data_IF_925776762433
#
_entry.id   IF_925776762433
#
_cell.length_a   1.000
_cell.length_b   1.000
_cell.length_c   1.000
_cell.angle_alpha   90.00
_cell.angle_beta   90.00
_cell.angle_gamma   90.00
#
_symmetry.space_group_name_H-M   'P 1'
#
loop_
_entity.id
_entity.type
_entity.pdbx_description
1 polymer ?
#
# COMPACT_ATOMS: atom_id res chain seq x y z
N UNK A 1 44.95 54.04 -26.42
CA UNK A 1 44.75 54.84 -27.73
C UNK A 1 43.32 54.79 -28.01
N UNK A 2 42.80 55.76 -27.67
CA UNK A 2 41.50 56.75 -28.91
C UNK A 2 40.48 55.62 -29.36
N UNK A 3 39.35 56.31 -29.01
CA UNK A 3 37.87 55.84 -29.81
C UNK A 3 38.08 57.00 -30.65
N UNK A 4 37.17 57.41 -31.53
CA UNK A 4 35.98 57.92 -31.83
C UNK A 4 34.71 57.12 -32.58
N UNK A 5 33.77 57.89 -32.27
CA UNK A 5 31.94 57.30 -32.80
C UNK A 5 32.02 58.07 -33.94
N UNK A 6 30.54 57.98 -34.67
CA UNK A 6 29.96 58.94 -35.14
C UNK A 6 28.48 58.06 -35.95
N UNK A 7 27.33 57.92 -35.56
CA UNK A 7 26.27 58.55 -35.64
C UNK A 7 25.97 58.46 -37.30
N UNK A 8 24.70 57.72 -37.66
CA UNK A 8 23.53 58.46 -38.57
C UNK A 8 22.16 57.46 -38.43
N UNK A 9 21.16 58.50 -38.38
CA UNK A 9 19.67 57.58 -38.31
C UNK A 9 19.44 57.79 -39.91
N UNK A 10 18.59 56.95 -40.31
CA UNK A 10 17.32 57.56 -40.61
C UNK A 10 16.57 56.49 -40.94
N UNK A 11 14.93 56.89 -41.23
CA UNK A 11 13.90 56.41 -40.78
C UNK A 11 13.08 55.36 -42.11
N UNK A 12 12.56 54.88 -41.69
CA UNK A 12 11.81 53.83 -42.93
C UNK A 12 10.42 53.95 -42.53
N UNK A 13 9.61 53.41 -42.29
CA UNK A 13 8.39 53.12 -42.28
C UNK A 13 8.00 51.90 -43.27
N UNK A 14 7.97 50.73 -42.90
CA UNK A 14 6.10 50.74 -43.26
C UNK A 14 5.49 48.68 -42.89
N UNK A 15 4.62 48.63 -42.43
CA UNK A 15 3.74 47.46 -42.55
C UNK A 15 3.70 46.53 -41.35
N UNK A 16 2.45 46.63 -40.78
CA UNK A 16 2.03 45.43 -39.80
C UNK A 16 2.02 43.97 -40.31
N UNK A 17 2.32 42.79 -40.53
CA UNK A 17 1.81 41.65 -40.63
C UNK A 17 1.47 41.18 -39.01
N UNK A 18 0.01 41.12 -39.42
CA UNK A 18 -0.43 39.92 -38.26
C UNK A 18 -0.01 39.00 -38.52
N UNK A 19 0.40 37.62 -38.61
CA UNK A 19 0.90 36.50 -38.39
C UNK A 19 -0.16 36.06 -36.72
N UNK A 20 -1.15 35.76 -36.90
CA UNK A 20 -1.66 34.70 -36.05
C UNK A 20 -1.40 33.36 -35.93
N UNK A 21 -0.03 33.00 -35.34
CA UNK A 21 0.23 31.38 -34.84
C UNK A 21 -0.86 31.40 -33.22
N UNK A 22 -1.71 30.62 -33.82
CA UNK A 22 -2.71 30.15 -33.07
C UNK A 22 -1.82 28.80 -32.89
N UNK A 23 -1.22 28.77 -31.81
CA UNK A 23 -0.51 27.60 -31.18
C UNK A 23 -1.36 26.90 -30.67
N UNK A 24 -2.37 25.47 -31.28
CA UNK A 24 -3.15 24.55 -30.97
C UNK A 24 -2.59 24.07 -29.54
N UNK A 25 -2.03 24.46 -28.38
CA UNK A 25 -1.53 23.46 -27.16
C UNK A 25 -2.81 22.30 -27.23
N UNK A 26 -2.95 21.48 -27.97
CA UNK A 26 -3.64 19.94 -27.87
C UNK A 26 -2.71 19.64 -26.37
N UNK A 27 -3.72 19.96 -25.24
CA UNK A 27 -3.71 18.89 -24.10
C UNK A 27 -3.37 17.36 -24.89
N UNK A 28 -2.08 17.11 -24.58
CA UNK A 28 -1.56 15.59 -24.59
C UNK A 28 -2.70 15.27 -23.68
N UNK A 29 -3.82 14.13 -23.78
CA UNK A 29 -4.34 13.41 -22.61
C UNK A 29 -2.60 12.49 -22.08
N UNK A 30 -3.09 12.62 -21.03
CA UNK A 30 -1.40 11.81 -20.31
C UNK A 30 -2.28 10.59 -20.75
N UNK A 31 -1.52 9.26 -20.97
CA UNK A 31 -2.11 7.99 -21.24
C UNK A 31 -2.81 7.38 -19.98
N UNK A 32 -3.48 6.55 -20.24
CA UNK A 32 -4.68 5.64 -18.99
C UNK A 32 -3.21 5.31 -17.93
N UNK A 33 -3.82 5.21 -16.81
CA UNK A 33 -2.88 4.56 -15.77
C UNK A 33 -2.81 3.18 -16.26
N UNK A 34 -1.65 2.18 -16.22
CA UNK A 34 -1.60 1.07 -15.68
C UNK A 34 -1.56 0.28 -14.40
N UNK A 35 -2.49 0.04 -14.09
CA UNK A 35 -2.39 -0.63 -12.15
C UNK A 35 -2.67 -2.49 -12.20
N UNK A 36 -1.29 -2.97 -12.15
CA UNK A 36 -1.38 -4.46 -12.11
C UNK A 36 -1.72 -4.98 -10.96
N UNK A 37 -2.37 -6.07 -10.33
CA UNK A 37 -2.95 -6.54 -8.92
C UNK A 37 -3.66 -7.53 -9.15
N UNK A 38 -3.02 -8.28 -8.14
CA UNK A 38 -3.21 -9.92 -7.69
C UNK A 38 -4.49 -10.24 -7.88
N UNK A 39 -4.93 -10.87 -9.22
CA UNK A 39 -5.84 -11.36 -10.48
C UNK A 39 -6.43 -12.85 -9.40
N UNK A 40 -7.75 -13.62 -10.09
CA UNK A 40 -8.46 -12.94 -11.66
C UNK A 40 -8.77 -11.41 -11.43
N UNK A 41 -9.67 -11.16 -11.86
CA UNK A 41 -10.96 -10.18 -12.09
C UNK A 41 -11.97 -10.96 -11.14
N UNK A 42 -12.67 -9.69 -10.26
CA UNK A 42 -13.75 -10.53 -9.31
C UNK A 42 -12.92 -10.65 -7.40
N UNK A 43 -11.66 -10.33 -7.58
CA UNK A 43 -11.16 -10.63 -6.28
C UNK A 43 -11.34 -9.52 -5.44
N UNK A 44 -11.06 -9.70 -4.12
CA UNK A 44 -10.99 -8.29 -3.26
C UNK A 44 -10.01 -7.63 -3.48
N UNK A 45 -8.94 -7.84 -4.02
CA UNK A 45 -8.12 -6.93 -4.45
C UNK A 45 -8.87 -5.88 -5.79
N UNK A 46 -9.09 -6.39 -6.49
CA UNK A 46 -10.06 -5.37 -7.59
C UNK A 46 -10.71 -4.39 -6.82
N UNK A 47 -11.44 -5.06 -6.22
CA UNK A 47 -12.14 -3.91 -4.85
C UNK A 47 -11.51 -3.19 -4.41
N UNK A 48 -10.18 -3.38 -3.77
CA UNK A 48 -9.12 -2.42 -3.62
C UNK A 48 -8.42 -1.54 -4.83
N UNK A 49 -8.24 -1.72 -6.11
CA UNK A 49 -8.16 -1.06 -7.07
C UNK A 49 -9.28 0.34 -7.58
N UNK A 50 -10.43 -0.58 -7.47
CA UNK A 50 -11.58 0.56 -7.70
C UNK A 50 -11.43 1.39 -7.25
N UNK A 51 -11.44 1.48 -5.76
CA UNK A 51 -10.98 2.46 -4.66
C UNK A 51 -10.45 3.57 -5.12
N UNK A 52 -9.17 3.52 -5.70
CA UNK A 52 -8.06 4.18 -6.68
C UNK A 52 -7.88 4.71 -7.84
N UNK A 53 -8.24 3.75 -8.74
CA UNK A 53 -8.26 3.84 -10.05
C UNK A 53 -9.40 4.74 -10.80
N UNK A 54 -8.65 5.60 -11.67
CA UNK A 54 -9.74 6.36 -12.30
C UNK A 54 -10.15 5.42 -13.53
N UNK A 55 -11.50 6.43 -14.10
CA UNK A 55 -12.37 5.56 -14.78
C UNK A 55 -11.79 4.76 -16.11
N UNK A 56 -10.45 5.59 -16.37
CA UNK A 56 -10.04 5.37 -17.31
C UNK A 56 -9.06 4.60 -17.34
N UNK A 57 -8.50 3.83 -16.58
CA UNK A 57 -7.46 3.53 -15.64
C UNK A 57 -7.43 1.51 -16.83
N UNK A 58 -6.20 1.41 -17.12
CA UNK A 58 -5.76 0.10 -17.89
C UNK A 58 -5.36 -0.98 -16.32
N UNK A 59 -6.37 -2.33 -16.32
CA UNK A 59 -6.50 -2.87 -14.83
C UNK A 59 -5.67 -4.24 -16.00
N UNK A 60 -4.47 -4.76 -14.61
CA UNK A 60 -3.96 -5.82 -15.31
C UNK A 60 -3.61 -6.80 -14.41
N UNK A 61 -4.65 -7.79 -14.51
CA UNK A 61 -4.19 -9.01 -13.38
C UNK A 61 -3.43 -9.89 -13.47
N UNK A 62 -2.56 -10.36 -12.24
CA UNK A 62 -1.51 -10.70 -12.45
C UNK A 62 -1.80 -11.67 -11.63
N UNK A 63 -1.04 -13.23 -11.93
CA UNK A 63 -1.33 -14.42 -11.05
C UNK A 63 -1.00 -14.69 -9.60
N UNK A 64 0.13 -13.68 -9.17
CA UNK A 64 0.43 -13.53 -7.65
C UNK A 64 0.91 -12.13 -7.20
N UNK A 65 1.00 -11.85 -6.07
CA UNK A 65 1.64 -10.19 -5.65
C UNK A 65 2.84 -9.92 -5.59
N UNK A 66 3.68 -11.08 -6.22
CA UNK A 66 5.11 -11.03 -6.48
C UNK A 66 5.27 -10.23 -8.24
N UNK A 67 4.14 -10.84 -8.76
CA UNK A 67 4.17 -10.92 -10.41
C UNK A 67 3.69 -9.50 -10.58
N UNK A 68 2.95 -9.12 -9.82
CA UNK A 68 2.17 -7.44 -10.09
C UNK A 68 3.44 -6.46 -9.73
N UNK A 69 4.21 -6.99 -8.35
CA UNK A 69 5.26 -5.96 -8.23
C UNK A 69 6.22 -5.65 -9.29
N UNK A 70 6.62 -7.08 -10.00
CA UNK A 70 7.85 -6.82 -10.84
C UNK A 70 7.53 -6.72 -12.02
N UNK A 71 5.84 -6.49 -12.30
CA UNK A 71 5.08 -5.42 -13.79
C UNK A 71 5.84 -4.23 -13.37
N UNK A 72 5.31 -3.31 -12.42
CA UNK A 72 5.84 -1.99 -11.94
C UNK A 72 7.47 -1.72 -12.28
N UNK A 73 7.92 -2.94 -11.78
CA UNK A 73 9.97 -2.54 -11.62
C UNK A 73 10.30 -3.03 -13.51
N UNK A 74 9.38 -3.50 -13.88
CA UNK A 74 9.61 -3.66 -15.23
C UNK A 74 9.10 -2.42 -16.74
N UNK A 75 8.39 -1.73 -15.61
CA UNK A 75 7.68 -0.48 -16.60
C UNK A 75 6.10 -1.12 -17.19
N UNK A 76 6.28 -2.57 -17.02
CA UNK A 76 5.17 -3.08 -17.65
C UNK A 76 3.96 -2.39 -17.01
N UNK A 77 3.23 -2.25 -15.90
CA UNK A 77 2.66 -1.10 -15.04
C UNK A 77 3.39 0.36 -14.88
N UNK A 78 2.20 1.13 -14.15
CA UNK A 78 2.68 2.40 -13.24
C UNK A 78 2.64 2.42 -11.85
N UNK A 79 1.42 1.30 -11.69
CA UNK A 79 1.45 1.05 -9.99
C UNK A 79 1.07 -0.04 -9.88
N UNK A 80 1.12 -0.65 -8.89
CA UNK A 80 0.41 -2.24 -8.98
C UNK A 80 -0.33 -1.97 -7.03
N UNK A 81 -1.17 -2.54 -7.47
CA UNK A 81 -2.25 -3.07 -6.00
C UNK A 81 -2.38 -4.72 -5.13
N UNK A 82 -1.60 -4.36 -4.13
CA UNK A 82 -1.41 -6.11 -3.29
C UNK A 82 -2.04 -5.72 -2.11
N UNK A 83 -2.30 -6.77 -1.38
CA UNK A 83 -2.62 -7.00 -0.14
C UNK A 83 -1.22 -7.09 0.62
N UNK A 84 -1.32 -6.52 1.53
CA UNK A 84 0.03 -6.58 2.73
C UNK A 84 -0.65 -7.40 4.21
N UNK A 85 -1.84 -6.83 4.50
CA UNK A 85 -2.66 -7.52 6.22
C UNK A 85 -3.78 -8.29 5.87
N UNK A 86 -4.03 -8.98 6.26
CA UNK A 86 -5.56 -9.59 6.94
C UNK A 86 -5.76 -9.55 8.31
N UNK A 87 -6.61 -8.62 8.89
CA UNK A 87 -6.97 -8.55 10.30
C UNK A 87 -6.83 -10.37 11.16
N UNK A 88 -6.95 -10.96 10.27
CA UNK A 88 -7.60 -12.22 10.89
C UNK A 88 -6.38 -13.54 10.70
N UNK A 89 -5.35 -13.62 9.42
CA UNK A 89 -4.25 -14.39 9.11
C UNK A 89 -2.68 -13.10 8.92
N UNK A 90 -3.20 -12.21 9.70
CA UNK A 90 -1.77 -10.97 9.51
C UNK A 90 -1.09 -10.75 8.60
N UNK A 91 0.16 -10.87 8.27
CA UNK A 91 0.83 -10.34 7.06
C UNK A 91 0.89 -11.29 5.93
N UNK A 92 0.72 -10.57 4.99
CA UNK A 92 0.72 -11.05 3.49
C UNK A 92 2.25 -11.64 3.24
N UNK A 93 2.96 -12.50 3.71
CA UNK A 93 4.57 -13.03 3.50
C UNK A 93 4.50 -12.84 1.69
N UNK A 94 3.83 -13.55 0.88
CA UNK A 94 4.37 -13.25 -0.35
C UNK A 94 4.65 -11.50 -0.54
N UNK A 95 3.66 -10.66 -0.56
CA UNK A 95 3.76 -9.16 -0.59
C UNK A 95 4.95 -8.75 0.10
N UNK A 96 5.02 -8.91 1.43
CA UNK A 96 6.41 -8.51 2.31
C UNK A 96 7.69 -9.13 1.92
N UNK A 97 8.08 -10.17 1.36
CA UNK A 97 8.92 -10.51 0.73
C UNK A 97 9.22 -10.21 -0.43
N UNK A 98 8.70 -10.18 -1.26
CA UNK A 98 8.80 -9.37 -2.71
C UNK A 98 8.67 -7.55 -2.64
N UNK A 99 8.13 -6.93 -1.72
CA UNK A 99 8.54 -5.55 -1.14
C UNK A 99 9.71 -5.05 -0.29
N UNK A 100 10.50 -6.36 -0.19
CA UNK A 100 11.50 -6.42 0.27
C UNK A 100 13.01 -6.24 -0.38
N UNK A 101 12.72 -7.38 -1.21
CA UNK A 101 14.00 -7.52 -1.92
C UNK A 101 13.61 -7.14 -4.04
N UNK A 102 14.94 -6.97 -4.12
CA UNK A 102 14.92 -6.19 -5.64
C UNK A 102 15.20 -4.61 -5.76
N UNK A 103 14.57 -4.32 -7.02
CA UNK A 103 14.48 -2.96 -7.41
C UNK A 103 13.74 -2.83 -6.10
N UNK A 104 14.13 -0.90 -5.76
CA UNK A 104 13.11 -0.45 -4.90
C UNK A 104 11.92 0.18 -5.30
N UNK A 105 10.85 -0.65 -4.60
CA UNK A 105 9.25 0.19 -4.65
C UNK A 105 8.94 0.79 -3.30
N UNK A 106 8.06 1.75 -3.71
CA UNK A 106 7.28 2.48 -2.45
C UNK A 106 5.83 2.66 -2.80
N UNK A 107 5.00 2.71 -1.28
CA UNK A 107 4.33 2.33 -1.20
C UNK A 107 3.64 3.72 -1.55
N UNK A 108 2.61 4.52 -1.94
CA UNK A 108 1.77 5.59 -1.99
C UNK A 108 0.35 6.06 -1.61
N UNK A 109 0.19 4.81 -1.06
CA UNK A 109 -1.10 4.90 -0.57
C UNK A 109 -1.68 3.44 0.02
N UNK A 110 -2.97 3.17 0.82
CA UNK A 110 -3.30 2.20 1.46
C UNK A 110 -5.34 2.52 1.29
N UNK A 111 -5.06 0.79 1.54
CA UNK A 111 -6.86 0.47 0.77
C UNK A 111 -7.52 -0.58 1.76
N UNK A 112 -8.27 -0.14 2.56
CA UNK A 112 -9.32 -1.32 3.42
C UNK A 112 -10.36 -1.72 2.75
N UNK A 113 -10.37 -3.37 2.58
CA UNK A 113 -11.98 -3.96 2.02
C UNK A 113 -12.15 -4.80 3.13
N UNK A 114 -13.15 -4.82 3.38
CA UNK A 114 -13.88 -5.82 3.98
C UNK A 114 -14.48 -6.95 3.84
N UNK A 115 -13.71 -7.89 4.23
CA UNK A 115 -14.10 -9.43 3.38
C UNK A 115 -15.51 -9.86 3.98
N UNK A 116 -16.24 -9.69 3.36
CA UNK A 116 -17.45 -10.21 3.49
C UNK A 116 -17.51 -11.22 2.08
N UNK A 117 -18.38 -12.75 2.55
CA UNK A 117 -18.87 -13.89 1.63
C UNK A 117 -19.59 -14.12 1.37
N UNK A 118 -20.19 -14.42 0.42
CA UNK A 118 -21.62 -14.82 -0.23
C UNK A 118 -21.79 -16.39 -0.59
N UNK A 119 -22.32 -16.57 -0.62
CA UNK A 119 -22.87 -18.31 -1.16
C UNK A 119 -23.45 -18.06 -2.64
N UNK A 120 -22.67 -18.18 -3.28
CA UNK A 120 -23.31 -17.78 -4.77
C UNK A 120 -23.83 -18.79 -5.72
N UNK A 121 -24.60 -19.19 -6.26
CA UNK A 121 -25.26 -20.72 -7.13
C UNK A 121 -25.55 -19.76 -8.57
N UNK A 122 -25.47 -20.55 -9.73
CA UNK A 122 -26.48 -20.26 -10.91
C UNK A 122 -27.84 -19.84 -11.00
N UNK A 123 -28.60 -19.17 -11.45
CA UNK A 123 -29.68 -18.48 -11.56
C UNK A 123 -30.23 -19.85 -11.40
N UNK A 124 -31.50 -19.91 -10.67
CA UNK A 124 -32.48 -21.56 -10.93
C UNK A 124 -31.96 -22.44 -10.04
N UNK A 125 -30.76 -22.31 -9.24
CA UNK A 125 -30.43 -23.27 -8.39
C UNK A 125 -31.02 -23.02 -7.01
N UNK A 126 -31.14 -24.07 -6.39
CA UNK A 126 -31.71 -23.66 -5.06
C UNK A 126 -31.13 -24.37 -4.04
N UNK A 127 -31.10 -24.33 -2.49
CA UNK A 127 -30.37 -24.34 -1.75
C UNK A 127 -30.27 -26.03 -1.40
N UNK A 128 -31.57 -27.17 -1.68
CA UNK A 128 -31.72 -28.67 -1.43
C UNK A 128 -30.40 -29.23 -2.53
N UNK A 129 -30.12 -28.32 -3.60
CA UNK A 129 -29.17 -28.68 -4.56
C UNK A 129 -27.47 -28.63 -3.91
N UNK A 130 -27.02 -27.94 -3.35
CA UNK A 130 -26.19 -27.53 -2.45
C UNK A 130 -25.73 -29.09 -2.17
N UNK A 131 -24.81 -29.40 -2.54
CA UNK A 131 -23.91 -30.48 -2.05
C UNK A 131 -22.20 -30.38 -1.98
N UNK A 132 -21.72 -29.19 -2.67
CA UNK A 132 -20.18 -29.17 -3.11
C UNK A 132 -20.46 -28.19 -3.09
N UNK A 133 -19.49 -27.05 -2.45
CA UNK A 133 -18.60 -26.21 -2.43
C UNK A 133 -17.41 -25.49 -2.73
N UNK A 134 -17.58 -24.51 -4.07
CA UNK A 134 -15.92 -24.31 -4.41
C UNK A 134 -15.74 -22.81 -3.65
N UNK A 135 -14.41 -23.24 -3.23
CA UNK A 135 -13.78 -21.58 -2.53
C UNK A 135 -12.34 -21.94 -2.47
N UNK A 136 -11.58 -20.93 -2.05
CA UNK A 136 -10.33 -20.96 -1.56
C UNK A 136 -10.07 -21.55 -0.68
N UNK A 137 -9.38 -22.40 0.22
CA UNK A 137 -8.80 -23.18 1.64
C UNK A 137 -9.11 -22.37 2.90
N UNK A 138 -8.60 -21.05 2.52
CA UNK A 138 -8.39 -19.77 3.81
C UNK A 138 -10.28 -19.16 3.66
N UNK A 139 -10.85 -19.20 2.36
CA UNK A 139 -12.13 -18.63 2.66
C UNK A 139 -12.53 -19.72 3.07
N UNK A 140 -12.60 -21.14 2.77
CA UNK A 140 -13.80 -22.31 3.36
C UNK A 140 -13.57 -22.19 5.24
N UNK A 141 -11.96 -21.69 5.19
CA UNK A 141 -11.83 -21.59 7.06
C UNK A 141 -12.31 -20.61 7.53
N UNK A 142 -13.02 -19.80 6.89
CA UNK A 142 -13.82 -18.60 7.32
C UNK A 142 -15.28 -18.39 7.42
N UNK A 143 -15.53 -19.18 6.83
CA UNK A 143 -16.72 -19.77 6.61
C UNK A 143 -17.34 -21.13 7.00
N UNK A 144 -16.32 -21.99 7.45
CA UNK A 144 -16.96 -23.64 7.98
C UNK A 144 -17.91 -23.36 8.85
N UNK A 145 -17.78 -22.64 10.15
CA UNK A 145 -19.10 -22.94 10.69
C UNK A 145 -20.37 -22.54 10.41
N UNK A 146 -20.68 -21.33 9.74
CA UNK A 146 -22.16 -21.19 8.95
C UNK A 146 -21.99 -22.09 8.22
N UNK A 147 -20.99 -23.06 7.05
CA UNK A 147 -21.50 -24.33 6.36
C UNK A 147 -21.76 -25.32 7.10
N UNK A 148 -21.22 -25.65 8.02
CA UNK A 148 -21.76 -27.06 8.66
C UNK A 148 -22.76 -26.93 9.50
N UNK A 149 -23.53 -25.79 9.94
CA UNK A 149 -24.83 -25.55 10.51
C UNK A 149 -25.84 -25.14 9.52
N UNK A 150 -25.72 -24.72 7.91
CA UNK A 150 -26.62 -24.58 7.14
C UNK A 150 -26.29 -25.73 5.91
N UNK A 151 -25.81 -26.12 5.61
CA UNK A 151 -25.54 -27.37 4.72
C UNK A 151 -24.96 -28.55 5.43
N UNK A 152 -24.89 -29.23 5.85
CA UNK A 152 -24.93 -30.56 7.25
C UNK A 152 -24.12 -31.36 6.01
N UNK A 153 -22.92 -31.82 5.65
CA UNK A 153 -22.54 -32.70 4.57
C UNK A 153 -21.82 -32.23 3.43
N UNK A 154 -22.15 -30.88 3.40
CA UNK A 154 -21.29 -30.07 2.22
C UNK A 154 -20.18 -30.50 2.39
N UNK A 155 -19.47 -30.46 0.96
CA UNK A 155 -18.50 -30.89 0.87
C UNK A 155 -16.82 -30.16 0.18
N UNK A 156 -16.50 -29.58 0.70
CA UNK A 156 -15.52 -28.27 0.04
C UNK A 156 -14.74 -29.09 -0.88
N UNK A 157 -14.94 -27.93 -2.34
CA UNK A 157 -13.76 -28.33 -3.26
C UNK A 157 -12.78 -27.16 -3.90
N UNK A 158 -11.85 -27.44 -3.52
CA UNK A 158 -10.51 -26.07 -3.23
C UNK A 158 -10.68 -25.75 -5.11
N UNK A 159 -10.60 -24.58 -4.49
CA UNK A 159 -10.17 -23.48 -5.89
C UNK A 159 -9.24 -22.74 -5.79
N UNK A 160 -8.42 -21.92 -6.97
CA UNK A 160 -6.74 -21.20 -6.46
C UNK A 160 -7.32 -19.64 -5.93
N UNK A 161 -8.57 -19.32 -6.39
CA UNK A 161 -9.21 -18.07 -5.22
C UNK A 161 -10.65 -18.28 -5.31
N UNK A 162 -11.09 -16.79 -4.30
CA UNK A 162 -12.46 -17.35 -4.65
C UNK A 162 -13.37 -16.98 -6.00
N UNK A 163 -12.79 -16.00 -6.84
CA UNK A 163 -12.91 -15.46 -8.10
C UNK A 163 -12.85 -16.46 -9.15
N UNK A 164 -11.92 -17.28 -8.66
CA UNK A 164 -11.45 -18.53 -9.69
C UNK A 164 -13.41 -19.64 -9.54
N UNK A 165 -13.45 -19.87 -8.48
CA UNK A 165 -14.49 -20.79 -7.73
C UNK A 165 -15.89 -20.11 -8.64
N UNK A 166 -16.01 -18.89 -8.26
CA UNK A 166 -17.25 -17.95 -8.94
C UNK A 166 -17.07 -18.04 -10.52
N UNK A 167 -15.75 -17.74 -11.05
CA UNK A 167 -15.69 -18.30 -12.61
C UNK A 167 -16.26 -19.29 -13.14
N UNK A 168 -14.98 -20.14 -12.27
CA UNK A 168 -15.53 -21.80 -12.99
C UNK A 168 -17.43 -22.30 -12.53
N UNK A 169 -18.04 -21.65 -11.70
CA UNK A 169 -19.52 -21.96 -11.63
C UNK A 169 -20.31 -21.53 -12.36
N UNK A 170 -19.82 -20.13 -12.83
CA UNK A 170 -20.52 -19.67 -13.70
C UNK A 170 -20.51 -20.12 -15.87
N UNK A 171 -19.54 -20.95 -15.58
CA UNK A 171 -18.91 -21.73 -16.84
C UNK A 171 -19.63 -22.92 -16.67
N UNK A 172 -20.10 -23.39 -16.11
CA UNK A 172 -21.17 -24.48 -15.81
C UNK A 172 -19.87 -26.03 -15.25
N UNK A 173 -18.64 -25.58 -15.88
CA UNK A 173 -17.38 -26.76 -15.57
C UNK A 173 -17.12 -26.93 -13.89
N UNK A 174 -17.64 -26.24 -13.18
CA UNK A 174 -17.32 -26.27 -12.26
C UNK A 174 -18.22 -28.08 -11.55
N UNK A 175 -16.69 -28.75 -10.57
CA UNK A 175 -17.49 -30.00 -10.21
C UNK A 175 -18.28 -29.39 -8.74
N UNK A 176 -18.83 -28.62 -8.64
CA UNK A 176 -20.06 -28.30 -7.30
C UNK A 176 -20.92 -27.32 -7.51
N UNK A 177 -21.66 -27.26 -6.80
CA UNK A 177 -23.30 -26.28 -6.94
C UNK A 177 -23.12 -25.19 -6.58
N UNK A 178 -22.44 -24.67 -5.57
CA UNK A 178 -22.03 -23.09 -4.91
C UNK A 178 -20.69 -22.63 -5.28
N UNK A 179 -20.43 -21.22 -5.09
CA UNK A 179 -18.97 -21.08 -4.62
C UNK A 179 -19.16 -20.04 -3.35
N UNK A 180 -18.29 -20.01 -2.81
CA UNK A 180 -18.04 -19.18 -1.30
C UNK A 180 -16.74 -17.95 -2.48
N UNK A 181 -18.00 -16.58 -2.19
CA UNK A 181 -16.82 -15.67 -3.18
C UNK A 181 -17.23 -13.62 -2.69
N UNK A 182 -16.95 -13.03 -2.81
CA UNK A 182 -17.43 -11.46 -2.58
C UNK A 182 -18.59 -11.34 -3.77
N UNK A 183 -19.46 -10.05 -3.62
CA UNK A 183 -20.10 -9.72 -4.28
C UNK A 183 -20.07 -8.99 -5.54
N UNK A 184 -18.47 -8.54 -5.87
CA UNK A 184 -17.87 -8.38 -7.24
C UNK A 184 -18.26 -9.69 -7.93
N UNK A 185 -17.46 -11.14 -7.39
CA UNK A 185 -17.16 -12.29 -8.51
C UNK A 185 -18.67 -12.72 -8.48
N UNK A 186 -20.09 -12.10 -7.67
CA UNK A 186 -21.25 -12.54 -8.14
C UNK A 186 -21.60 -11.85 -9.07
N UNK A 187 -21.73 -10.38 -9.42
CA UNK A 187 -22.57 -9.63 -10.09
C UNK A 187 -21.29 -9.86 -11.45
N UNK A 188 -19.84 -10.20 -11.49
CA UNK A 188 -19.20 -10.11 -12.56
C UNK A 188 -19.63 -11.23 -13.55
N UNK A 189 -19.84 -12.20 -12.53
CA UNK A 189 -19.82 -13.68 -13.33
C UNK A 189 -21.40 -14.14 -13.48
N UNK A 190 -22.50 -13.23 -13.25
CA UNK A 190 -23.66 -13.39 -13.66
C UNK A 190 -24.61 -14.69 -12.14
N UNK A 191 -23.66 -14.70 -11.48
CA UNK A 191 -24.28 -15.72 -10.40
C UNK A 191 -25.80 -14.93 -9.40
N UNK A 192 -26.01 -16.18 -9.16
CA UNK A 192 -27.01 -15.52 -7.38
C UNK A 192 -26.68 -15.68 -6.27
N UNK A 193 -26.66 -14.82 -5.54
CA UNK A 193 -26.46 -14.63 -3.79
C UNK A 193 -27.66 -15.48 -3.40
N UNK A 194 -27.68 -16.44 -3.19
CA UNK A 194 -28.40 -17.19 -2.06
C UNK A 194 -28.03 -16.67 -0.45
N UNK A 195 -26.91 -17.11 -0.01
CA UNK A 195 -26.66 -16.53 1.07
C UNK A 195 -25.69 -14.87 0.83
N UNK A 196 -25.89 -13.88 2.02
CA UNK A 196 -24.62 -12.85 2.44
C UNK A 196 -24.44 -13.07 3.89
N UNK A 197 -23.09 -12.33 3.83
CA UNK A 197 -22.41 -12.50 5.05
C UNK A 197 -22.58 -13.65 5.60
N UNK A 198 -22.12 -14.48 5.12
CA UNK A 198 -22.08 -16.22 5.53
C UNK A 198 -20.37 -16.40 6.46
N UNK A 199 -19.56 -15.26 6.84
CA UNK A 199 -18.17 -15.32 7.53
C UNK A 199 -18.39 -16.22 8.77
N UNK A 200 -17.84 -16.37 9.42
CA UNK A 200 -18.26 -17.00 10.53
C UNK A 200 -17.27 -15.97 11.64
N UNK A 201 -16.44 -14.82 11.63
CA UNK A 201 -16.21 -13.47 12.01
C UNK A 201 -16.26 -12.60 10.94
N UNK A 202 -17.44 -11.57 11.69
CA UNK A 202 -18.18 -10.80 10.89
C UNK A 202 -16.94 -9.58 11.26
N UNK A 203 -16.48 -8.89 10.21
CA UNK A 203 -15.60 -7.41 10.28
C UNK A 203 -14.17 -8.00 10.13
N UNK A 204 -13.48 -8.96 9.17
CA UNK A 204 -12.43 -9.27 8.74
C UNK A 204 -12.14 -7.76 7.64
N UNK A 205 -10.93 -7.77 7.97
CA UNK A 205 -10.52 -6.44 6.87
C UNK A 205 -9.23 -7.17 6.42
N UNK A 206 -8.80 -6.99 5.17
CA UNK A 206 -7.52 -6.99 4.09
C UNK A 206 -7.54 -5.43 3.89
N UNK A 207 -6.23 -5.30 4.65
CA UNK A 207 -5.28 -3.88 4.01
C UNK A 207 -4.30 -4.33 2.75
N UNK A 208 -4.12 -3.36 1.57
CA UNK A 208 -3.96 -3.29 0.50
C UNK A 208 -2.94 -2.44 0.40
N UNK A 209 -2.29 -1.98 -0.18
CA UNK A 209 -1.21 -1.20 -0.61
C UNK A 209 -1.31 -0.32 -2.17
N UNK A 210 -1.24 0.51 -2.41
CA UNK A 210 -0.75 0.94 -3.72
C UNK A 210 0.91 1.40 -3.72
N UNK A 211 1.38 0.52 -4.81
CA UNK A 211 3.10 0.42 -5.18
C UNK A 211 3.23 0.96 -6.54
N UNK A 212 4.05 1.94 -6.23
CA UNK A 212 5.03 2.53 -7.55
C UNK A 212 6.28 2.57 -7.49
N UNK A 213 6.87 2.76 -8.78
CA UNK A 213 8.42 3.10 -8.73
C UNK A 213 8.64 4.18 -8.10
N UNK A 214 10.25 4.21 -7.29
CA UNK A 214 10.36 5.76 -6.52
C UNK A 214 10.60 6.71 -7.57
N UNK A 215 9.97 8.16 -6.78
CA UNK A 215 9.32 9.21 -7.27
C UNK A 215 9.17 10.35 -6.03
N UNK A 216 8.38 11.37 -6.50
CA UNK A 216 7.66 12.03 -5.20
C UNK A 216 6.55 11.36 -4.66
N UNK A 217 6.73 11.27 -3.21
CA UNK A 217 6.21 11.50 -2.08
C UNK A 217 4.64 11.94 -2.12
N UNK A 218 3.56 11.15 -1.33
CA UNK A 218 2.46 12.03 -1.20
C UNK A 218 2.98 12.94 -0.21
N UNK A 219 2.26 13.81 -0.26
CA UNK A 219 2.57 15.37 0.53
C UNK A 219 1.84 14.74 2.20
N UNK A 220 2.71 15.70 3.17
CA UNK A 220 1.94 15.28 4.59
C UNK A 220 0.68 15.78 4.59
N UNK A 221 -0.15 15.15 5.02
CA UNK A 221 -1.60 15.07 5.25
C UNK A 221 -2.01 15.25 7.28
N UNK A 222 -1.02 15.29 7.56
CA UNK A 222 -0.89 15.13 9.51
C UNK A 222 -1.58 13.67 9.86
N UNK A 223 -2.31 12.93 8.91
CA UNK A 223 -2.48 11.62 9.18
C UNK A 223 -1.78 10.62 8.34
N UNK A 224 -0.77 10.36 8.56
CA UNK A 224 0.07 9.59 7.21
C UNK A 224 1.05 8.44 8.37
N UNK A 225 1.36 7.78 7.64
CA UNK A 225 2.12 6.38 7.30
C UNK A 225 3.65 6.42 7.18
N UNK A 226 4.99 5.99 7.49
CA UNK A 226 5.65 5.68 7.36
C UNK A 226 5.80 4.24 7.23
N UNK A 227 6.16 2.76 6.01
CA UNK A 227 6.54 1.97 6.10
C UNK A 227 8.44 1.48 5.99
N UNK A 228 8.72 0.98 6.36
CA UNK A 228 10.19 0.70 6.27
C UNK A 228 10.21 -1.09 6.70
N UNK A 229 11.40 -1.44 6.08
CA UNK A 229 12.17 -2.75 6.85
C UNK A 229 13.51 -2.62 7.44
N UNK A 230 13.75 -3.06 8.10
CA UNK A 230 14.68 -3.20 8.62
C UNK A 230 15.58 -4.72 9.05
N UNK A 231 17.05 -4.66 9.33
CA UNK A 231 17.90 -5.38 9.39
C UNK A 231 18.30 -5.85 10.89
N UNK A 232 17.53 -6.55 11.87
CA UNK A 232 18.59 -6.35 13.33
C UNK A 232 20.43 -6.71 12.88
N UNK A 233 21.42 -6.48 13.30
CA UNK A 233 22.48 -5.97 13.24
C UNK A 233 22.83 -7.37 13.48
N UNK A 234 22.53 -7.96 14.70
CA UNK A 234 22.77 -10.06 15.36
C UNK A 234 21.42 -10.34 16.10
N UNK A 235 21.53 -11.34 15.84
CA UNK A 235 20.27 -12.13 16.74
C UNK A 235 20.71 -12.41 18.25
N UNK A 236 21.19 -11.24 19.44
CA UNK A 236 21.23 -11.39 20.50
C UNK A 236 20.68 -10.68 21.96
N UNK A 237 20.53 -10.95 22.81
CA UNK A 237 19.78 -10.76 23.73
C UNK A 237 19.94 -8.46 23.58
N UNK A 238 18.47 -8.42 23.90
CA UNK A 238 18.44 -6.78 23.84
C UNK A 238 18.47 -6.21 22.17
N UNK A 239 19.11 -6.92 20.88
CA UNK A 239 19.37 -6.06 19.51
C UNK A 239 17.44 -5.51 19.35
N UNK A 240 16.65 -6.42 19.74
CA UNK A 240 15.18 -6.21 19.06
C UNK A 240 14.57 -4.70 19.46
N UNK A 241 15.50 -4.54 21.23
CA UNK A 241 14.96 -3.50 22.11
C UNK A 241 15.84 -2.40 21.73
N UNK A 242 16.83 -2.36 21.35
CA UNK A 242 17.51 -1.25 20.81
C UNK A 242 17.12 -0.68 19.71
N UNK A 243 16.55 -1.54 18.49
CA UNK A 243 16.00 -0.90 17.44
C UNK A 243 14.95 -0.44 18.08
N UNK A 244 13.53 -0.58 18.55
CA UNK A 244 12.64 -0.11 19.47
C UNK A 244 12.82 1.40 20.01
N UNK A 245 13.67 1.17 20.98
CA UNK A 245 14.13 2.67 21.33
C UNK A 245 14.22 3.61 20.38
N UNK A 246 14.95 3.48 18.98
CA UNK A 246 15.08 4.44 18.61
C UNK A 246 13.91 5.27 18.07
N UNK A 247 12.27 4.70 18.19
CA UNK A 247 11.23 4.94 17.71
C UNK A 247 10.91 5.94 19.68
N UNK A 248 10.72 4.89 20.47
CA UNK A 248 10.58 5.44 21.94
C UNK A 248 10.53 7.01 22.16
N UNK A 249 12.16 6.57 21.98
CA UNK A 249 12.49 8.27 22.41
C UNK A 249 12.93 9.22 21.76
N UNK A 250 11.61 9.03 20.75
CA UNK A 250 11.55 10.36 20.02
C UNK A 250 9.94 9.94 19.65
N UNK A 251 9.31 9.59 21.08
CA UNK A 251 7.95 9.67 20.85
C UNK A 251 7.14 9.12 19.71
N UNK A 252 7.60 8.75 18.53
CA UNK A 252 7.27 7.82 17.00
C UNK A 252 6.37 6.36 17.77
N UNK A 253 5.14 6.78 17.31
CA UNK A 253 4.48 5.18 17.42
C UNK A 253 4.27 4.01 16.35
N UNK A 254 3.88 2.82 16.40
CA UNK A 254 4.35 1.78 15.64
C UNK A 254 2.95 1.31 15.45
N UNK A 255 1.68 0.88 14.13
CA UNK A 255 1.00 0.90 13.99
C UNK A 255 1.24 -0.64 14.12
N UNK A 256 2.07 -0.96 13.01
CA UNK A 256 2.57 -2.52 13.06
C UNK A 256 4.17 -2.72 12.94
N UNK A 257 3.91 -4.02 13.28
CA UNK A 257 5.80 -5.10 13.62
C UNK A 257 5.68 -6.24 13.00
N UNK A 258 6.20 -6.78 12.32
CA UNK A 258 6.15 -7.79 11.33
C UNK A 258 7.44 -8.69 11.96
N UNK A 259 7.94 -9.45 12.29
CA UNK A 259 8.97 -10.23 11.82
C UNK A 259 9.13 -11.15 11.25
N UNK A 260 10.33 -11.24 10.40
CA UNK A 260 10.14 -12.42 9.18
C UNK A 260 11.94 -12.91 9.02
N UNK A 261 11.56 -13.65 8.73
CA UNK A 261 13.62 -14.75 8.67
C UNK A 261 14.29 -14.01 6.82
N UNK A 262 15.52 -13.43 7.39
CA UNK A 262 15.89 -12.95 6.14
C UNK A 262 16.32 -13.61 5.01
N UNK A 263 16.41 -14.97 5.59
CA UNK A 263 16.86 -16.08 4.30
C UNK A 263 18.14 -16.43 4.29
N UNK A 264 19.13 -15.64 5.28
CA UNK A 264 20.43 -16.25 5.15
C UNK A 264 20.61 -17.10 6.35
N UNK A 265 20.08 -18.08 6.65
CA UNK A 265 20.02 -18.75 7.96
C UNK A 265 19.10 -18.75 8.96
N UNK A 266 19.02 -20.05 10.46
CA UNK A 266 18.58 -19.74 11.38
C UNK A 266 18.78 -18.42 12.15
N UNK A 267 17.73 -17.79 12.55
CA UNK A 267 18.21 -16.70 13.55
C UNK A 267 18.51 -15.40 13.24
N UNK A 268 18.15 -15.48 11.84
CA UNK A 268 18.29 -14.01 11.08
C UNK A 268 17.10 -13.65 11.09
N UNK A 269 16.70 -12.41 11.56
CA UNK A 269 14.87 -11.68 11.23
C UNK A 269 15.58 -10.20 10.65
N UNK A 270 14.34 -9.65 9.61
CA UNK A 270 14.12 -8.38 9.45
C UNK A 270 12.30 -8.29 10.05
N UNK A 271 12.34 -6.67 10.34
CA UNK A 271 11.12 -6.53 10.61
C UNK A 271 10.66 -5.68 9.66
N UNK A 272 9.35 -5.80 9.19
CA UNK A 272 8.43 -4.83 8.41
C UNK A 272 7.86 -4.23 9.52
N UNK A 273 7.91 -2.46 9.42
CA UNK A 273 7.21 -1.79 10.30
C UNK A 273 6.62 -0.73 9.99
N UNK A 274 5.55 -0.26 10.05
CA UNK A 274 4.88 0.62 10.05
C UNK A 274 5.02 1.62 11.23
N UNK A 275 5.22 3.29 10.79
CA UNK A 275 5.79 4.16 11.53
C UNK A 275 4.38 5.22 11.28
N UNK A 276 3.45 5.54 12.44
CA UNK A 276 2.63 6.80 12.65
C UNK A 276 3.27 7.99 12.45
N UNK A 277 3.26 8.41 11.09
CA UNK A 277 3.86 9.91 11.18
C UNK A 277 4.37 9.91 9.37
N UNK A 278 4.44 10.82 9.03
CA UNK A 278 5.09 11.20 7.32
C UNK A 278 6.75 11.10 7.72
N UNK A 279 7.57 10.89 6.65
CA UNK A 279 8.85 10.59 6.86
C UNK A 279 9.50 12.20 6.81
N UNK A 280 8.68 13.52 6.15
CA UNK A 280 8.89 14.64 6.50
C UNK A 280 8.71 15.45 7.77
N UNK A 281 8.39 14.56 8.82
CA UNK A 281 8.39 14.61 10.33
C UNK A 281 9.56 14.66 10.79
N UNK A 282 10.38 15.78 11.85
CA UNK A 282 11.19 15.99 11.98
C UNK A 282 11.71 14.34 13.48
N UNK A 283 10.87 13.77 14.13
CA UNK A 283 10.47 12.73 14.98
C UNK A 283 10.76 11.33 14.27
N UNK A 284 10.25 11.37 13.15
CA UNK A 284 10.33 10.19 12.07
C UNK A 284 11.63 10.02 11.15
N UNK A 285 12.23 11.36 10.90
CA UNK A 285 13.79 11.59 10.19
C UNK A 285 14.74 11.14 11.35
N UNK A 286 14.37 11.58 12.79
CA UNK A 286 15.03 11.20 13.82
C UNK A 286 15.32 9.80 14.50
N UNK A 287 14.42 9.12 14.15
CA UNK A 287 13.97 7.76 13.92
C UNK A 287 15.00 6.66 13.53
N UNK A 288 14.65 7.50 12.07
CA UNK A 288 15.01 7.14 10.83
C UNK A 288 16.85 7.10 10.39
N UNK A 289 17.15 8.08 11.28
CA UNK A 289 18.95 8.44 11.37
C UNK A 289 19.56 7.39 12.62
N UNK A 290 18.64 6.96 13.58
CA UNK A 290 18.95 6.47 14.43
C UNK A 290 19.02 4.97 14.00
N UNK A 291 17.54 4.12 13.54
CA UNK A 291 17.85 2.87 12.94
C UNK A 291 18.87 2.71 11.35
N UNK A 292 19.28 3.80 10.95
CA UNK A 292 20.10 3.78 9.90
C UNK A 292 21.66 3.78 10.35
N UNK A 293 21.77 3.99 11.61
CA UNK A 293 23.12 4.49 12.17
C UNK A 293 23.13 2.59 13.24
N UNK A 294 22.21 2.03 13.46
CA UNK A 294 22.68 0.57 14.06
C UNK A 294 21.92 -0.77 13.62
N UNK A 295 21.18 -0.72 12.56
CA UNK A 295 20.67 -1.60 11.71
C UNK A 295 21.97 -1.29 10.61
N UNK A 296 21.98 -3.36 10.08
CA UNK A 296 22.73 -3.46 8.91
C UNK A 296 22.40 -2.55 7.18
N UNK A 297 21.01 -2.49 7.60
CA UNK A 297 20.53 -1.73 6.44
C UNK A 297 19.48 -1.65 6.81
N UNK A 298 18.76 -0.10 6.21
CA UNK A 298 16.99 -0.09 6.74
C UNK A 298 16.72 0.36 5.09
N UNK A 299 15.54 -0.33 4.74
CA UNK A 299 14.68 -0.08 3.46
C UNK A 299 13.99 0.89 3.47
N UNK A 300 13.58 1.99 3.36
CA UNK A 300 12.36 2.80 3.27
C UNK A 300 11.50 2.70 1.89
N UNK A 301 9.94 2.05 2.35
CA UNK A 301 8.73 1.62 1.63
C UNK A 301 7.83 2.33 1.11
N UNK A 302 8.09 3.82 1.86
CA UNK A 302 7.16 4.76 1.32
C UNK A 302 6.35 5.85 2.50
N UNK A 303 6.26 6.65 2.34
CA UNK A 303 5.57 7.23 3.26
C UNK A 303 4.18 8.27 2.76
N UNK A 304 2.85 7.91 3.21
CA UNK A 304 1.57 7.59 2.72
C UNK A 304 0.16 8.15 3.50
N UNK A 305 -0.75 8.95 2.98
CA UNK A 305 -1.79 8.80 4.08
C UNK A 305 -2.56 7.50 4.62
N UNK A 306 -2.69 7.95 6.05
CA UNK A 306 -3.23 6.51 6.39
C UNK A 306 -5.18 6.81 6.03
N UNK A 307 -5.65 5.51 5.79
CA UNK A 307 -6.88 5.14 5.46
C UNK A 307 -8.07 5.60 5.99
N UNK A 308 -7.94 5.30 8.03
CA UNK A 308 -8.66 5.97 8.97
C UNK A 308 -8.95 7.53 8.93
N UNK A 309 -7.52 8.73 8.63
CA UNK A 309 -7.52 9.81 8.52
C UNK A 309 -7.33 10.23 9.76
N UNK A 310 -6.98 9.46 10.82
CA UNK A 310 -6.67 9.58 12.40
C UNK A 310 -5.56 10.54 12.74
N UNK A 311 -5.83 11.78 12.47
CA UNK A 311 -4.29 12.43 12.82
C UNK A 311 -3.46 11.97 13.86
N UNK A 312 -2.32 12.40 13.45
CA UNK A 312 -0.94 11.84 14.45
C UNK A 312 -0.61 13.26 15.51
N UNK A 313 -0.96 12.60 16.61
CA UNK A 313 -0.78 13.85 17.77
C UNK A 313 0.04 13.52 18.45
N UNK A 314 1.57 14.06 18.42
CA UNK A 314 2.90 13.92 19.23
C UNK A 314 2.80 14.24 20.05
N UNK A 315 3.70 13.41 20.70
CA UNK A 315 3.43 14.08 22.58
C UNK A 315 4.31 15.63 22.64
N UNK A 316 3.97 15.82 23.87
CA UNK A 316 4.75 17.38 24.76
C UNK A 316 6.17 17.30 24.28
N UNK A 317 6.87 17.68 23.72
CA UNK A 317 8.42 17.66 23.48
C UNK A 317 9.08 16.60 22.08
N UNK A 318 7.92 16.20 21.46
CA UNK A 318 8.27 15.10 20.14
C UNK A 318 7.33 16.21 18.75
N UNK A 319 6.85 17.17 19.12
CA UNK A 319 6.77 18.11 17.73
C UNK A 319 8.33 18.35 16.72
N UNK A 320 7.56 18.91 15.77
CA UNK A 320 8.25 19.07 14.87
C UNK A 320 9.37 20.60 15.29
N UNK A 321 8.50 21.67 15.87
CA UNK A 321 9.25 23.08 16.66
C UNK A 321 10.22 22.24 17.78
N UNK A 322 9.70 21.19 18.58
CA UNK A 322 10.65 21.24 19.89
C UNK A 322 11.73 20.69 19.27
N UNK A 323 12.04 19.76 18.22
CA UNK A 323 12.89 18.97 17.34
C UNK A 323 13.60 20.30 16.48
N UNK A 324 13.30 21.80 16.43
CA UNK A 324 13.57 22.54 15.44
C UNK A 324 14.08 23.01 16.62
N UNK A 325 13.57 23.68 17.88
CA UNK A 325 13.95 24.35 18.62
C UNK A 325 15.45 24.30 19.43
N UNK A 326 15.25 22.88 19.72
CA UNK A 326 16.57 21.77 20.17
C UNK A 326 17.59 21.83 18.96
N UNK A 327 17.26 21.70 18.00
CA UNK A 327 18.65 22.02 16.60
C UNK A 327 19.37 23.63 17.09
N UNK A 328 18.74 24.51 17.05
CA UNK A 328 19.06 25.86 16.84
C UNK A 328 19.59 26.18 18.36
N UNK A 329 19.48 25.72 19.09
CA UNK A 329 19.94 25.43 20.39
C UNK A 329 21.61 25.10 20.71
N UNK A 330 21.52 23.87 19.91
CA UNK A 330 22.85 23.05 19.65
C UNK A 330 24.02 23.74 18.62
N UNK A 331 23.28 24.48 17.45
CA UNK A 331 23.72 25.36 16.82
C UNK A 331 24.22 27.13 17.28
N UNK A 332 22.95 27.21 18.29
CA UNK A 332 23.57 28.13 19.07
C UNK A 332 25.00 28.58 19.99
N UNK A 333 24.94 27.09 20.80
CA UNK A 333 26.31 26.57 21.09
C UNK A 333 27.81 26.43 20.49
N UNK A 334 27.39 25.74 19.25
CA UNK A 334 28.79 25.67 18.40
C UNK A 334 29.08 26.78 17.66
N UNK A 335 28.08 27.96 17.42
CA UNK A 335 28.32 29.56 17.35
C UNK A 335 28.93 30.10 18.50
N UNK A 336 29.69 29.73 19.34
CA UNK A 336 29.65 30.41 21.05
C UNK A 336 29.09 31.41 21.68
N UNK A 337 27.35 31.03 21.26
CA UNK A 337 26.27 31.48 22.50
C UNK A 337 25.89 30.68 23.29
N UNK A 338 26.37 31.07 24.50
CA UNK A 338 26.34 30.35 26.00
C UNK A 338 24.99 30.97 26.35
N UNK A 339 24.30 30.32 26.21
CA UNK A 339 22.67 29.85 26.63
C UNK A 339 21.65 28.85 27.79
N UNK A 340 21.20 29.42 28.62
CA UNK A 340 20.83 28.23 29.54
C UNK A 340 19.91 27.10 28.69
N UNK A 341 19.42 27.37 27.58
CA UNK A 341 18.36 26.43 26.86
C UNK A 341 17.27 26.40 27.76
N UNK A 342 16.22 27.70 28.26
CA UNK A 342 14.97 27.03 29.09
C UNK A 342 13.85 26.86 28.12
N UNK A 343 13.38 25.88 28.09
CA UNK A 343 11.64 25.47 27.66
C UNK A 343 10.71 26.19 28.11
N UNK A 344 9.80 26.60 27.86
CA UNK A 344 8.36 26.29 28.39
C UNK A 344 7.86 24.94 28.21
N UNK A 345 7.80 24.29 28.96
CA UNK A 345 6.93 22.95 29.48
C UNK A 345 5.26 23.07 29.43
#
# INVERSE_FOLDING_TARGET
VSVPAQTNADAGTSQAGHSQAGGDARSQAAAPLRIAFLGPFGTFTEQAVRQVASPDAVLLPMTSAPQALAAVRNGQADRAVVPIENSIEGGVNATLDALAHGQPLVIVGEMHVSVVFQLAVRPGTTPEQVRRIGTHPHAWAQCRGWVESTFPGAVHVPATSTAAAAQLLSQGEAGFDAALCNAVSVSSYGLQALYQDVADNPGAVTRFVLVSRPGSLPAPTGADKTTIQVALPVNESGALLTMLEQFAVRGVDLSRIESRPSGDGLGNYEFSIDIVGHVSEERVQAALVGLHRHSPWVRFMGSYPRIDGVANAPAVGTSDDAFRSARNWVEGLLAGRADIGRREI
#
